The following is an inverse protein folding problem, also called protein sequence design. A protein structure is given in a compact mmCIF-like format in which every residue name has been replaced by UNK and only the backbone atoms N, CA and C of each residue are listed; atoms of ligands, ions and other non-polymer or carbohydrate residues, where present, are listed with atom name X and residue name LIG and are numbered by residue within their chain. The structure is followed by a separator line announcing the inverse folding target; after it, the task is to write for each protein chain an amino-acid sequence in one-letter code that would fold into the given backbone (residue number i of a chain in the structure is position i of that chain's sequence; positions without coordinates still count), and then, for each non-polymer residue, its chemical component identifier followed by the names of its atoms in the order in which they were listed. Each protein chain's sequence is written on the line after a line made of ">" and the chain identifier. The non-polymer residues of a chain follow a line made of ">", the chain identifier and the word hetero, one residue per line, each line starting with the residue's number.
data_IF_021255576911
#
_entry.id   IF_021255576911
#
_cell.length_a   1.000
_cell.length_b   1.000
_cell.length_c   1.000
_cell.angle_alpha   90.00
_cell.angle_beta   90.00
_cell.angle_gamma   90.00
#
_symmetry.space_group_name_H-M   'P 1'
#
loop_
_entity.id
_entity.type
_entity.pdbx_description
1 polymer ?
#
# COMPACT_ATOMS: atom_id res chain seq x y z
N UNK A 1 -34.48 -13.12 -20.52
CA UNK A 1 -33.00 -13.59 -19.68
C UNK A 1 -32.46 -12.67 -18.97
N UNK A 2 -32.48 -13.29 -17.86
CA UNK A 2 -31.53 -12.50 -16.29
C UNK A 2 -30.17 -12.66 -16.68
N UNK A 3 -29.13 -11.72 -16.97
CA UNK A 3 -28.07 -11.55 -16.52
C UNK A 3 -27.62 -11.16 -15.46
N UNK A 4 -27.30 -12.30 -14.99
CA UNK A 4 -26.68 -12.59 -13.58
C UNK A 4 -25.24 -11.03 -13.68
N UNK A 5 -25.24 -10.25 -13.73
CA UNK A 5 -23.92 -9.40 -13.92
C UNK A 5 -23.34 -9.56 -12.61
N UNK A 6 -22.43 -10.75 -12.60
CA UNK A 6 -21.10 -10.76 -11.23
C UNK A 6 -20.57 -9.57 -11.69
N UNK A 7 -19.82 -8.60 -10.64
CA UNK A 7 -18.93 -7.61 -10.62
C UNK A 7 -18.00 -8.14 -10.62
N UNK A 8 -17.35 -7.04 -11.56
CA UNK A 8 -15.32 -7.33 -11.63
C UNK A 8 -15.13 -7.20 -10.75
N UNK A 9 -13.76 -8.17 -10.52
CA UNK A 9 -12.55 -7.62 -9.48
C UNK A 9 -12.29 -6.80 -9.19
N UNK A 10 -12.28 -5.96 -10.05
CA UNK A 10 -11.96 -4.42 -10.01
C UNK A 10 -12.84 -3.43 -9.01
N UNK A 11 -14.49 -3.50 -9.66
CA UNK A 11 -15.62 -2.92 -9.06
C UNK A 11 -15.19 -3.84 -7.26
N UNK A 12 -15.08 -5.24 -7.15
CA UNK A 12 -15.16 -5.57 -5.67
C UNK A 12 -14.30 -5.03 -5.21
N UNK A 13 -13.22 -4.69 -5.60
CA UNK A 13 -11.86 -4.74 -4.78
C UNK A 13 -11.96 -2.61 -4.21
N UNK A 14 -12.75 -1.90 -5.35
CA UNK A 14 -13.31 -0.56 -5.14
C UNK A 14 -14.19 -0.14 -3.59
N UNK A 15 -15.36 -1.41 -3.82
CA UNK A 15 -16.17 -1.22 -2.96
C UNK A 15 -15.79 -1.43 -1.45
N UNK A 16 -15.07 -3.11 -1.48
CA UNK A 16 -14.27 -3.17 -0.45
C UNK A 16 -13.13 -2.27 0.22
N UNK A 17 -12.53 -1.47 -0.72
CA UNK A 17 -11.90 -0.42 0.30
C UNK A 17 -12.78 0.81 0.58
N UNK A 18 -13.85 1.06 -0.05
CA UNK A 18 -15.02 2.37 0.43
C UNK A 18 -15.37 1.91 1.54
N UNK A 19 -16.12 0.54 1.81
CA UNK A 19 -16.90 -0.38 2.83
C UNK A 19 -15.37 -0.21 3.78
N UNK A 20 -14.54 -0.94 3.95
CA UNK A 20 -13.29 -0.35 4.91
C UNK A 20 -13.34 1.24 5.37
N UNK A 21 -13.16 2.07 4.71
CA UNK A 21 -13.08 3.39 5.14
C UNK A 21 -14.60 4.11 5.39
N UNK A 22 -15.41 2.93 5.21
CA UNK A 22 -16.67 3.69 5.94
C UNK A 22 -16.71 3.08 7.42
N UNK A 23 -16.53 2.18 7.49
CA UNK A 23 -16.38 1.10 8.49
C UNK A 23 -15.31 2.11 9.84
N UNK A 24 -13.71 2.05 9.81
CA UNK A 24 -13.06 2.13 10.19
C UNK A 24 -11.96 3.51 10.45
N UNK A 25 -12.73 4.46 9.30
CA UNK A 25 -12.13 6.20 8.88
C UNK A 25 -10.95 5.71 8.61
N UNK A 26 -10.02 7.47 8.86
CA UNK A 26 -8.52 7.71 8.24
C UNK A 26 -7.27 6.84 9.13
N UNK A 27 -7.76 6.66 10.34
CA UNK A 27 -6.94 6.45 11.24
C UNK A 27 -6.39 5.08 11.48
N UNK A 28 -7.46 3.79 10.88
CA UNK A 28 -7.15 2.77 10.64
C UNK A 28 -5.96 2.30 9.14
N UNK A 29 -6.56 3.12 8.40
CA UNK A 29 -4.85 3.17 6.87
C UNK A 29 -3.86 3.76 7.99
N UNK A 30 -3.90 4.62 8.41
CA UNK A 30 -3.12 5.34 8.89
C UNK A 30 -1.58 4.59 9.96
N UNK A 31 -2.68 3.72 10.22
CA UNK A 31 -2.19 2.41 11.57
C UNK A 31 -1.52 1.43 10.53
N UNK A 32 -2.50 0.87 9.61
CA UNK A 32 -1.73 -0.20 8.55
C UNK A 32 -0.88 0.61 7.84
N UNK A 33 -0.82 1.34 7.25
CA UNK A 33 0.29 1.87 6.93
C UNK A 33 1.60 2.15 6.94
N UNK A 34 1.58 2.58 8.60
CA UNK A 34 2.67 2.71 9.48
C UNK A 34 3.55 1.03 10.04
N UNK A 35 2.63 0.37 10.26
CA UNK A 35 2.63 -1.16 10.27
C UNK A 35 3.66 -1.75 8.97
N UNK A 36 2.70 -1.88 7.47
CA UNK A 36 3.29 -1.94 6.63
C UNK A 36 4.66 -1.85 5.83
N UNK A 37 5.17 -0.01 6.44
CA UNK A 37 5.87 1.06 6.40
C UNK A 37 7.39 0.12 6.86
N UNK A 38 7.24 0.32 8.36
CA UNK A 38 7.88 -0.24 9.08
C UNK A 38 8.86 -1.72 8.55
N UNK A 39 7.42 -2.44 8.61
CA UNK A 39 8.25 -3.93 8.10
C UNK A 39 8.76 -4.13 6.91
N UNK A 40 8.33 -3.57 5.70
CA UNK A 40 8.76 -3.07 4.51
C UNK A 40 9.92 -2.38 4.52
N UNK A 41 9.93 -1.62 5.22
CA UNK A 41 11.73 -0.30 5.38
C UNK A 41 12.67 -1.46 6.02
N UNK A 42 12.25 -2.27 7.22
CA UNK A 42 13.10 -3.41 7.73
C UNK A 42 13.44 -4.23 6.67
N UNK A 43 12.59 -5.28 6.05
CA UNK A 43 13.35 -5.99 5.04
C UNK A 43 14.00 -5.61 3.71
N UNK A 44 13.86 -4.29 3.72
CA UNK A 44 14.65 -3.44 2.80
C UNK A 44 15.86 -3.67 3.08
N UNK A 45 15.82 -2.35 4.57
CA UNK A 45 17.45 -2.83 4.74
C UNK A 45 18.52 -3.84 4.99
N UNK A 46 17.36 -5.01 5.69
CA UNK A 46 18.27 -6.54 5.74
C UNK A 46 18.49 -6.76 4.30
N UNK A 47 17.85 -6.70 3.03
CA UNK A 47 18.33 -7.15 2.01
C UNK A 47 19.24 -6.23 1.13
N UNK A 48 19.62 -5.11 1.27
CA UNK A 48 20.21 -4.38 0.42
C UNK A 48 20.87 -3.31 1.14
N UNK A 49 21.31 -3.59 2.79
CA UNK A 49 22.09 -2.41 3.66
C UNK A 49 21.57 -0.98 3.29
N UNK A 50 22.55 -0.42 4.15
CA UNK A 50 22.67 1.03 3.94
C UNK A 50 22.94 1.99 2.04
N UNK A 51 23.71 0.87 1.51
CA UNK A 51 23.92 1.71 0.11
C UNK A 51 23.34 1.70 -0.30
N UNK A 52 22.19 0.52 -0.48
CA UNK A 52 21.09 1.05 -1.59
C UNK A 52 20.05 2.24 -1.69
N UNK A 53 19.96 2.77 0.04
CA UNK A 53 19.15 3.97 0.68
C UNK A 53 20.47 5.83 -0.19
N UNK A 54 21.91 5.22 0.07
CA UNK A 54 22.13 6.41 -0.36
C UNK A 54 22.29 6.26 -2.18
N UNK A 55 22.18 4.98 -2.89
CA UNK A 55 21.89 5.00 -4.01
C UNK A 55 20.85 6.33 -4.69
N UNK A 56 19.52 5.83 -4.37
CA UNK A 56 18.64 6.29 -4.25
C UNK A 56 18.19 7.41 -3.96
N UNK A 57 19.47 8.18 -2.73
CA UNK A 57 19.34 9.57 -2.53
C UNK A 57 20.47 10.25 -3.32
N UNK A 58 21.18 9.82 -3.95
CA UNK A 58 21.93 10.33 -5.09
C UNK A 58 21.02 10.46 -6.19
N UNK A 59 20.37 9.30 -6.65
CA UNK A 59 19.39 9.85 -7.98
C UNK A 59 18.30 10.57 -7.45
N UNK A 60 17.80 10.71 -6.38
CA UNK A 60 16.78 11.69 -6.35
C UNK A 60 17.34 12.73 -5.95
N UNK A 61 18.17 13.69 -5.18
CA UNK A 61 18.94 14.41 -5.32
C UNK A 61 20.07 15.17 -6.49
N UNK A 62 20.49 14.32 -7.38
CA UNK A 62 20.90 15.14 -8.67
C UNK A 62 19.75 15.19 -9.78
N UNK A 63 18.70 15.88 -9.27
CA UNK A 63 17.60 16.87 -10.48
C UNK A 63 17.94 17.94 -9.85
#
# INVERSE_FOLDING_TARGET
>A
METNQKMSRAEAGRKGGRTTKARYGGEHFGRIGRIGGKKGGETTKSRYGSEFYQKIGKIGGSK
#
